data_IF_274641338174
#
_entry.id   IF_274641338174
#
_cell.length_a   1.000
_cell.length_b   1.000
_cell.length_c   1.000
_cell.angle_alpha   90.00
_cell.angle_beta   90.00
_cell.angle_gamma   90.00
#
_symmetry.space_group_name_H-M   'P 1'
#
loop_
_entity.id
_entity.type
_entity.pdbx_description
1 polymer ?
#
# COMPACT_ATOMS: atom_id res chain seq x y z
N UNK A 1 29.62 -2.96 2.98
CA UNK A 1 29.69 -2.32 3.65
C UNK A 1 28.78 -2.23 5.15
N UNK A 2 29.45 -1.58 5.89
CA UNK A 2 28.54 -1.52 7.33
C UNK A 2 28.09 -0.11 7.17
N UNK A 3 26.84 0.28 7.78
CA UNK A 3 26.79 1.47 8.14
C UNK A 3 26.30 1.73 9.66
N UNK A 4 27.49 3.14 10.16
CA UNK A 4 26.69 3.58 11.47
C UNK A 4 26.30 4.71 11.47
N UNK A 5 25.42 5.13 12.07
CA UNK A 5 24.46 6.25 12.76
C UNK A 5 24.62 6.67 14.05
N UNK A 6 24.74 7.85 14.27
CA UNK A 6 24.30 8.50 15.70
C UNK A 6 23.48 9.55 15.48
N UNK A 7 22.60 9.49 16.62
CA UNK A 7 21.37 10.45 16.47
C UNK A 7 21.32 11.13 18.01
N UNK A 8 21.14 12.93 17.64
CA UNK A 8 20.96 13.98 18.43
C UNK A 8 19.75 14.29 18.28
N UNK A 9 18.92 13.97 19.37
CA UNK A 9 17.46 15.17 18.90
C UNK A 9 17.79 16.31 20.29
N UNK A 10 17.31 17.46 20.19
CA UNK A 10 17.21 18.59 21.03
C UNK A 10 16.21 19.37 21.20
N UNK A 11 15.54 19.45 22.21
CA UNK A 11 14.06 20.40 22.75
C UNK A 11 14.56 21.17 23.52
N UNK A 12 14.23 22.59 22.79
CA UNK A 12 14.42 23.63 23.13
C UNK A 12 13.07 24.16 23.47
N UNK A 13 12.89 24.48 24.99
CA UNK A 13 11.90 25.59 25.44
C UNK A 13 11.96 26.70 24.66
N UNK A 14 11.01 27.28 24.37
CA UNK A 14 11.08 28.66 23.74
C UNK A 14 11.09 30.00 24.52
N UNK A 15 10.54 29.67 26.10
CA UNK A 15 10.18 30.61 27.05
C UNK A 15 11.41 30.98 27.82
N UNK A 16 12.10 29.61 28.19
CA UNK A 16 13.18 29.47 29.66
C UNK A 16 14.40 28.83 28.64
N UNK A 17 14.44 28.66 26.99
CA UNK A 17 16.02 28.18 26.58
C UNK A 17 16.52 27.03 27.05
N UNK A 18 15.74 26.71 27.95
CA UNK A 18 16.33 24.99 28.61
C UNK A 18 16.02 23.63 27.72
N UNK A 19 17.62 23.41 27.33
CA UNK A 19 17.85 22.38 26.47
C UNK A 19 17.95 20.79 27.07
N UNK A 20 16.48 20.22 26.50
CA UNK A 20 16.83 18.71 26.85
C UNK A 20 17.51 17.97 25.38
N UNK A 21 18.37 16.71 25.70
CA UNK A 21 19.35 16.25 24.54
C UNK A 21 18.87 14.84 24.71
N UNK A 22 18.68 14.34 23.65
CA UNK A 22 18.85 12.78 24.18
C UNK A 22 19.86 12.13 22.85
N UNK A 23 21.00 11.13 22.87
CA UNK A 23 21.59 10.96 21.75
C UNK A 23 21.68 9.47 21.66
N UNK A 24 20.99 8.91 20.52
CA UNK A 24 21.21 7.42 20.15
C UNK A 24 22.32 6.78 19.19
N UNK A 25 22.34 5.37 18.85
CA UNK A 25 23.34 4.98 17.74
C UNK A 25 22.08 4.12 16.99
N UNK A 26 22.12 3.82 15.77
CA UNK A 26 21.08 3.21 15.06
C UNK A 26 21.44 1.77 14.78
N UNK A 27 20.15 1.23 15.05
CA UNK A 27 20.27 -0.05 13.59
C UNK A 27 19.82 -0.17 12.37
N UNK A 28 20.75 -0.28 11.61
CA UNK A 28 20.49 -0.30 10.12
C UNK A 28 20.00 -1.65 9.59
N UNK A 29 18.92 -1.07 8.63
CA UNK A 29 18.11 -2.56 8.28
C UNK A 29 18.16 -3.16 6.96
N UNK A 30 17.87 -3.59 6.54
CA UNK A 30 17.77 -4.40 4.63
C UNK A 30 17.07 -3.45 3.92
N UNK A 31 16.52 -2.46 4.35
CA UNK A 31 15.90 -1.96 3.24
C UNK A 31 16.40 -1.41 1.82
N UNK A 32 17.17 -0.60 1.99
CA UNK A 32 18.59 -0.15 0.55
C UNK A 32 18.58 -1.63 0.17
N UNK A 33 19.32 -2.35 0.91
CA UNK A 33 19.99 -3.39 0.32
C UNK A 33 19.00 -4.31 -0.57
N UNK A 34 17.35 -4.76 -0.12
CA UNK A 34 16.62 -4.91 -1.05
C UNK A 34 16.31 -4.62 -1.91
N UNK A 35 15.92 -3.08 -2.34
CA UNK A 35 15.27 -2.31 -2.93
C UNK A 35 16.64 -2.20 -4.24
N UNK A 36 17.94 -2.76 -3.91
CA UNK A 36 19.04 -2.39 -4.94
C UNK A 36 19.25 -3.77 -5.19
N UNK A 37 19.22 -4.85 -4.57
CA UNK A 37 19.24 -6.02 -4.61
C UNK A 37 18.32 -7.27 -5.08
N UNK A 38 16.93 -6.93 -4.83
CA UNK A 38 15.46 -8.09 -5.30
C UNK A 38 15.13 -7.53 -6.43
N UNK A 39 15.13 -7.90 -7.55
CA UNK A 39 14.05 -8.10 -8.67
C UNK A 39 13.26 -8.45 -9.37
N UNK A 40 12.14 -8.24 -8.44
CA UNK A 40 10.81 -9.59 -8.86
C UNK A 40 10.38 -8.74 -10.35
N UNK A 41 10.26 -9.95 -10.72
CA UNK A 41 9.68 -9.55 -12.25
C UNK A 41 10.28 -9.02 -13.32
N UNK A 42 11.89 -8.65 -13.24
CA UNK A 42 12.70 -7.48 -13.97
C UNK A 42 12.39 -6.66 -13.86
N UNK A 43 12.02 -6.07 -12.55
CA UNK A 43 11.60 -4.38 -12.65
C UNK A 43 13.11 -3.48 -12.80
N UNK A 44 14.57 -4.08 -13.06
CA UNK A 44 15.49 -3.36 -13.26
C UNK A 44 15.23 -3.16 -14.99
N UNK A 45 14.74 -4.24 -15.65
CA UNK A 45 15.19 -4.30 -16.90
C UNK A 45 13.92 -3.90 -18.32
N UNK A 46 14.63 -3.25 -18.94
CA UNK A 46 13.39 -2.99 -20.33
C UNK A 46 13.36 -4.67 -20.75
N UNK A 47 12.01 -4.70 -20.31
CA UNK A 47 11.69 -6.34 -21.01
C UNK A 47 10.47 -6.23 -21.27
N UNK A 48 9.69 -5.37 -21.91
CA UNK A 48 8.66 -5.29 -22.34
C UNK A 48 8.36 -4.55 -23.79
N UNK A 49 8.33 -3.35 -23.89
CA UNK A 49 8.45 -2.59 -24.87
C UNK A 49 8.95 -1.29 -25.29
N UNK A 50 8.85 -0.53 -26.24
CA UNK A 50 9.12 1.08 -26.49
C UNK A 50 8.95 1.82 -25.38
N UNK A 51 7.63 1.69 -25.45
CA UNK A 51 6.78 2.35 -24.10
C UNK A 51 7.04 2.05 -22.79
N UNK A 52 7.49 1.31 -22.05
CA UNK A 52 7.76 1.04 -20.98
C UNK A 52 8.24 2.10 -20.39
N UNK A 53 7.09 2.57 -18.94
CA UNK A 53 7.55 3.92 -18.19
C UNK A 53 8.50 3.16 -17.23
N UNK A 54 9.76 3.58 -16.81
CA UNK A 54 10.50 3.53 -15.85
C UNK A 54 11.20 4.54 -15.22
N UNK A 55 11.22 5.26 -13.78
CA UNK A 55 12.01 5.71 -13.04
C UNK A 55 13.43 5.67 -13.51
N UNK A 56 13.64 7.11 -13.63
CA UNK A 56 14.92 7.43 -13.97
C UNK A 56 16.33 7.29 -12.29
N UNK A 57 16.74 6.42 -12.41
CA UNK A 57 17.30 6.58 -10.77
C UNK A 57 18.04 7.60 -10.39
N UNK A 58 18.90 8.02 -10.95
CA UNK A 58 19.57 8.84 -10.59
C UNK A 58 18.89 10.14 -10.39
N UNK A 59 19.07 11.48 -9.18
CA UNK A 59 18.36 12.20 -8.80
C UNK A 59 16.82 11.72 -8.23
N UNK A 60 16.60 10.46 -8.64
CA UNK A 60 15.54 9.91 -7.53
C UNK A 60 16.15 9.32 -6.49
N UNK A 61 16.39 8.30 -6.64
CA UNK A 61 16.78 7.40 -5.89
C UNK A 61 18.49 7.30 -5.56
N UNK A 62 19.00 7.88 -6.27
CA UNK A 62 20.78 7.67 -6.48
C UNK A 62 21.16 9.37 -6.15
N UNK A 63 21.79 9.71 -5.70
CA UNK A 63 22.95 8.59 -5.13
C UNK A 63 22.09 8.49 -3.41
N UNK A 64 22.23 7.37 -2.91
CA UNK A 64 21.29 7.09 -1.96
C UNK A 64 21.25 7.80 -0.69
N UNK A 65 22.24 8.57 -0.34
CA UNK A 65 21.71 9.96 0.57
C UNK A 65 22.18 11.21 -0.64
N UNK A 66 21.01 12.19 -0.62
CA UNK A 66 19.72 12.50 0.51
C UNK A 66 18.83 11.86 -0.16
N UNK A 67 18.98 10.73 -0.72
CA UNK A 67 17.32 10.27 -1.94
C UNK A 67 17.06 8.70 -1.08
N UNK A 68 17.73 7.93 -1.15
CA UNK A 68 16.61 6.24 -0.84
C UNK A 68 16.76 6.55 0.63
N UNK A 69 17.92 7.23 0.95
CA UNK A 69 17.87 7.76 2.78
C UNK A 69 17.85 9.44 2.73
N UNK A 70 16.67 9.87 3.07
CA UNK A 70 16.83 11.25 3.27
C UNK A 70 15.50 11.54 3.84
N UNK A 71 14.87 11.00 4.61
CA UNK A 71 14.03 11.52 5.49
C UNK A 71 14.21 10.61 6.71
N UNK A 72 13.31 11.11 7.52
CA UNK A 72 13.15 10.73 9.20
C UNK A 72 11.74 10.69 9.15
N UNK A 73 11.37 9.03 10.25
CA UNK A 73 10.17 8.79 10.32
C UNK A 73 9.96 9.30 12.65
N UNK A 74 9.32 9.70 12.92
CA UNK A 74 9.30 9.63 14.57
C UNK A 74 7.89 9.07 15.05
N UNK A 75 8.10 8.18 15.68
CA UNK A 75 6.80 7.03 16.27
C UNK A 75 7.00 7.52 17.89
N UNK A 76 5.58 7.24 18.11
CA UNK A 76 5.49 7.24 19.78
C UNK A 76 5.49 6.00 20.47
N UNK A 77 6.07 4.71 20.10
CA UNK A 77 6.39 3.52 20.38
C UNK A 77 7.59 3.29 19.72
N UNK A 78 8.07 2.18 20.72
CA UNK A 78 9.15 1.78 20.39
C UNK A 78 9.12 0.79 18.86
N UNK A 79 9.90 0.66 18.32
CA UNK A 79 10.49 -0.07 16.91
C UNK A 79 10.98 -1.49 17.05
N UNK A 80 10.68 -2.61 16.87
CA UNK A 80 11.31 -3.70 16.94
C UNK A 80 12.69 -3.95 16.30
N UNK A 81 13.57 -3.80 16.72
CA UNK A 81 15.16 -3.74 16.60
C UNK A 81 15.22 -5.51 15.58
N UNK A 82 15.03 -5.48 14.43
CA UNK A 82 15.47 -6.31 13.56
C UNK A 82 15.65 -5.51 12.22
N UNK A 83 16.77 -6.12 11.28
CA UNK A 83 17.16 -5.95 10.14
C UNK A 83 16.19 -6.36 9.13
N UNK A 84 14.93 -7.16 9.27
CA UNK A 84 13.76 -7.25 8.20
C UNK A 84 12.82 -6.81 8.65
N UNK A 85 12.89 -5.69 9.75
CA UNK A 85 11.26 -4.99 10.05
C UNK A 85 11.54 -3.73 9.61
N UNK A 86 10.78 -4.28 8.07
CA UNK A 86 11.58 -2.05 6.83
C UNK A 86 10.22 -1.58 6.99
N UNK A 87 8.65 -2.00 7.79
CA UNK A 87 7.68 -1.30 7.95
C UNK A 87 7.28 -1.10 9.36
N UNK A 88 6.54 -0.56 9.80
CA UNK A 88 5.74 -0.30 10.88
C UNK A 88 4.14 -1.04 10.03
N UNK A 89 3.64 -1.86 11.29
CA UNK A 89 1.85 -1.79 11.20
C UNK A 89 1.56 -0.74 12.28
N UNK A 90 0.03 -0.90 11.19
CA UNK A 90 -0.78 0.56 11.16
C UNK A 90 -1.03 0.51 13.04
N UNK A 91 -0.62 -0.15 13.90
CA UNK A 91 -0.87 0.66 15.36
C UNK A 91 0.76 1.34 15.97
N UNK A 92 1.28 1.73 15.06
CA UNK A 92 2.39 2.17 15.05
C UNK A 92 3.14 3.01 14.05
N UNK A 93 2.02 4.04 13.49
CA UNK A 93 2.29 5.29 12.31
C UNK A 93 3.15 6.21 13.11
N UNK A 94 3.86 6.72 11.94
CA UNK A 94 4.77 8.03 12.37
C UNK A 94 4.08 8.82 12.98
N UNK A 95 4.03 9.76 14.04
CA UNK A 95 3.70 10.95 14.70
C UNK A 95 4.40 12.16 14.28
N UNK A 96 5.66 12.19 13.56
CA UNK A 96 6.17 13.37 13.22
C UNK A 96 7.04 12.51 11.71
N UNK A 97 7.01 13.50 10.53
CA UNK A 97 8.02 12.78 9.97
C UNK A 97 9.22 14.30 8.97
N UNK A 98 9.92 14.01 8.79
CA UNK A 98 10.46 15.23 7.42
C UNK A 98 11.51 14.94 6.54
N UNK A 99 11.46 15.26 5.27
CA UNK A 99 11.77 14.79 3.49
C UNK A 99 13.49 15.35 3.38
N UNK A 100 14.00 15.41 3.01
CA UNK A 100 15.37 15.77 2.23
C UNK A 100 15.37 17.63 1.84
N UNK A 101 14.15 18.20 2.02
CA UNK A 101 13.78 19.57 1.74
C UNK A 101 12.49 20.36 2.77
N UNK A 102 12.84 21.73 2.58
CA UNK A 102 12.14 22.55 3.28
C UNK A 102 10.24 21.69 3.65
N UNK A 103 9.56 22.46 4.92
CA UNK A 103 8.34 22.17 4.87
C UNK A 103 8.01 23.36 4.22
N UNK A 104 7.09 23.63 3.06
CA UNK A 104 7.01 25.19 2.39
C UNK A 104 5.49 24.21 2.31
N UNK A 105 4.74 23.43 3.33
CA UNK A 105 3.57 23.32 3.61
C UNK A 105 3.04 23.40 4.70
N UNK A 106 1.50 23.31 5.04
CA UNK A 106 0.71 23.55 6.47
C UNK A 106 0.59 22.25 7.19
N UNK A 107 1.68 21.48 6.40
CA UNK A 107 1.53 19.89 7.27
C UNK A 107 2.07 19.85 8.84
N UNK A 108 1.45 20.19 9.80
CA UNK A 108 2.39 20.13 10.96
C UNK A 108 2.83 18.96 11.94
N UNK A 109 2.85 17.93 10.43
CA UNK A 109 3.77 16.27 11.38
C UNK A 109 4.76 16.73 10.53
N UNK A 110 5.16 17.37 9.89
CA UNK A 110 6.59 17.39 8.90
C UNK A 110 7.56 18.84 8.94
N UNK A 111 8.54 18.29 9.39
CA UNK A 111 9.38 19.20 9.90
C UNK A 111 10.07 19.52 8.71
N UNK A 112 11.03 20.31 9.14
CA UNK A 112 12.14 21.29 7.40
C UNK A 112 13.51 20.53 7.28
N UNK A 113 14.08 20.10 6.85
CA UNK A 113 15.48 19.80 6.42
C UNK A 113 16.39 20.93 6.65
N UNK A 114 17.21 21.39 7.30
CA UNK A 114 18.09 22.41 7.65
C UNK A 114 19.14 22.51 6.59
N UNK A 115 18.70 22.91 5.49
CA UNK A 115 19.79 23.06 3.98
C UNK A 115 21.64 23.65 4.43
N UNK A 116 21.55 24.19 5.25
CA UNK A 116 23.23 24.66 5.63
C UNK A 116 23.28 23.80 6.47
N UNK A 117 23.30 22.91 7.38
CA UNK A 117 23.84 22.42 8.23
C UNK A 117 23.72 20.87 8.01
N UNK A 118 22.92 20.21 6.80
CA UNK A 118 22.58 18.95 6.10
C UNK A 118 24.03 19.05 4.87
N UNK A 119 24.86 17.62 5.10
CA UNK A 119 26.02 18.21 4.17
C UNK A 119 25.99 16.51 3.83
N UNK A 120 27.23 16.09 2.42
CA UNK A 120 27.67 14.80 2.57
C UNK A 120 28.92 15.23 3.30
N UNK A 121 29.35 14.39 3.69
CA UNK A 121 30.75 13.77 4.76
C UNK A 121 31.37 12.94 3.79
N UNK A 122 32.89 12.64 4.01
CA UNK A 122 33.50 12.33 2.93
C UNK A 122 33.77 10.59 3.16
N UNK A 123 32.72 10.31 4.47
CA UNK A 123 32.18 8.70 4.06
C UNK A 123 31.16 8.95 4.71
N UNK A 124 30.18 9.80 3.70
CA UNK A 124 28.74 9.76 4.82
C UNK A 124 28.49 10.97 4.99
N UNK A 125 27.32 11.08 5.28
CA UNK A 125 26.13 11.95 5.08
C UNK A 125 25.77 12.89 6.86
N UNK A 126 25.86 14.34 6.60
CA UNK A 126 25.13 14.15 7.86
C UNK A 126 23.49 15.41 7.66
N UNK A 127 22.65 14.86 8.33
CA UNK A 127 21.04 15.59 8.09
C UNK A 127 21.11 16.29 9.68
N UNK A 128 20.09 17.66 9.32
CA UNK A 128 20.15 18.17 10.16
C UNK A 128 18.48 18.15 10.24
N UNK A 129 17.24 18.11 11.20
CA UNK A 129 16.00 18.48 10.29
C UNK A 129 15.75 19.53 11.67
N UNK A 130 14.56 20.68 11.58
CA UNK A 130 13.80 21.51 12.25
C UNK A 130 12.55 21.54 12.27
N UNK A 131 11.94 21.24 13.37
CA UNK A 131 10.74 21.09 13.83
C UNK A 131 10.63 22.96 14.47
N UNK A 132 9.73 23.64 13.94
CA UNK A 132 9.06 24.97 14.59
C UNK A 132 8.33 24.35 15.81
N UNK A 133 7.55 24.91 16.92
CA UNK A 133 6.55 24.94 17.93
C UNK A 133 5.26 23.88 17.49
N UNK A 134 5.15 24.77 16.61
CA UNK A 134 4.08 24.00 15.63
C UNK A 134 3.98 22.36 15.49
N UNK A 135 5.36 22.29 14.71
CA UNK A 135 5.03 21.09 14.32
C UNK A 135 6.09 19.66 15.19
N UNK A 136 5.46 18.41 14.54
CA UNK A 136 5.85 17.31 14.99
C UNK A 136 5.71 16.94 17.14
N UNK A 137 4.53 17.69 17.36
CA UNK A 137 3.78 17.62 18.69
C UNK A 137 4.01 16.32 18.90
N UNK A 138 4.14 15.70 19.96
CA UNK A 138 3.66 14.29 20.18
C UNK A 138 4.66 13.47 21.08
N UNK A 139 4.33 12.10 21.71
CA UNK A 139 5.43 11.66 22.47
C UNK A 139 6.06 10.91 21.35
N UNK A 140 7.53 10.80 21.26
CA UNK A 140 8.72 10.09 20.50
C UNK A 140 9.87 9.17 21.80
N UNK A 141 9.04 7.95 21.01
CA UNK A 141 9.37 6.84 21.50
C UNK A 141 11.00 5.68 20.56
N UNK A 142 10.53 6.33 19.13
CA UNK A 142 11.59 5.60 18.07
C UNK A 142 11.57 6.74 17.10
N UNK A 143 12.85 7.01 15.98
CA UNK A 143 13.41 7.41 15.17
C UNK A 143 13.86 6.65 14.11
N UNK A 144 13.63 6.91 12.91
CA UNK A 144 14.12 6.05 11.58
C UNK A 144 14.43 7.15 11.02
N UNK A 145 15.21 6.48 10.10
CA UNK A 145 15.74 7.44 8.44
C UNK A 145 14.96 6.70 7.80
N UNK A 146 14.30 6.87 6.45
CA UNK A 146 13.82 6.63 5.42
C UNK A 146 13.97 7.24 4.01
N UNK A 147 13.50 6.71 3.21
CA UNK A 147 13.60 7.50 1.72
C UNK A 147 13.33 9.48 1.93
N UNK A 148 13.56 9.95 1.16
CA UNK A 148 13.16 11.36 1.21
C UNK A 148 11.08 11.54 1.25
N UNK A 149 10.90 10.78 -0.08
CA UNK A 149 9.52 10.05 -0.35
C UNK A 149 8.46 10.04 0.87
N UNK A 150 9.27 8.91 1.81
CA UNK A 150 8.83 8.68 2.95
C UNK A 150 8.77 9.71 3.97
N UNK A 151 9.39 10.79 4.00
CA UNK A 151 9.83 11.72 4.44
C UNK A 151 8.82 13.23 4.39
N UNK A 152 8.45 13.04 3.35
CA UNK A 152 7.38 13.83 2.64
C UNK A 152 5.97 13.78 2.99
N UNK A 153 5.10 12.80 3.19
CA UNK A 153 3.75 12.78 4.08
C UNK A 153 3.97 11.29 5.05
N UNK A 154 4.77 10.79 5.10
CA UNK A 154 4.57 9.66 5.73
C UNK A 154 3.62 8.78 5.09
N UNK A 155 2.44 7.76 5.76
CA UNK A 155 1.47 7.54 5.10
C UNK A 155 0.29 8.17 4.65
N UNK A 156 0.78 9.41 4.35
CA UNK A 156 0.02 10.27 4.07
C UNK A 156 -0.99 11.45 5.32
N UNK A 157 -1.44 12.69 4.81
CA UNK A 157 -2.21 13.45 5.56
C UNK A 157 -3.28 14.09 4.67
N UNK A 158 -3.93 15.38 5.54
CA UNK A 158 -4.72 15.97 4.68
C UNK A 158 -4.20 17.15 3.60
N UNK A 159 -3.26 17.53 3.66
CA UNK A 159 -2.23 18.20 3.03
C UNK A 159 -1.39 17.59 1.66
N UNK A 160 -0.77 15.94 1.72
CA UNK A 160 -0.28 15.38 0.87
C UNK A 160 -0.19 14.18 1.01
N UNK A 161 -0.62 12.70 0.45
CA UNK A 161 -0.46 11.63 0.24
C UNK A 161 -0.04 10.51 -0.72
N UNK A 162 0.40 11.47 -1.42
CA UNK A 162 0.50 10.45 -3.23
C UNK A 162 2.38 10.25 -2.80
N UNK A 163 3.04 11.37 -1.98
CA UNK A 163 4.45 10.42 -2.22
C UNK A 163 4.67 8.97 -1.36
N UNK A 164 3.48 8.34 -0.94
CA UNK A 164 3.72 7.22 -0.21
C UNK A 164 3.89 6.12 -1.08
N UNK A 165 3.35 6.11 -2.55
CA UNK A 165 4.06 5.26 -3.29
C UNK A 165 4.65 5.78 -4.27
N UNK A 166 5.58 5.39 -4.76
CA UNK A 166 6.72 5.76 -5.84
C UNK A 166 6.81 4.73 -7.38
N UNK A 167 5.77 5.19 -8.44
CA UNK A 167 6.11 3.82 -9.53
C UNK A 167 7.68 3.82 -9.98
N UNK A 168 8.07 2.73 -10.21
CA UNK A 168 9.44 2.76 -10.41
C UNK A 168 9.29 1.91 -11.68
N UNK A 169 8.05 1.32 -12.52
CA UNK A 169 8.19 0.65 -13.38
C UNK A 169 6.57 0.22 -13.66
N UNK A 170 6.01 0.97 -14.79
CA UNK A 170 5.02 0.28 -15.85
C UNK A 170 5.54 -0.11 -17.22
N UNK A 171 5.57 -1.72 -17.03
CA UNK A 171 5.99 -2.48 -17.93
C UNK A 171 4.20 -2.46 -18.96
N UNK A 172 4.72 -2.17 -19.83
CA UNK A 172 3.53 -2.03 -21.35
C UNK A 172 3.05 -3.77 -21.37
N UNK A 173 1.95 -4.27 -21.20
CA UNK A 173 1.40 -5.35 -21.66
C UNK A 173 0.10 -5.50 -22.46
N UNK A 174 0.12 -3.99 -23.27
CA UNK A 174 -1.01 -3.77 -23.94
C UNK A 174 -1.18 -4.65 -25.33
N UNK A 175 -0.01 -5.24 -25.80
CA UNK A 175 -0.31 -6.62 -27.06
C UNK A 175 -0.34 -8.24 -26.50
N UNK A 176 -0.85 -8.22 -24.91
CA UNK A 176 -0.96 -9.28 -24.44
C UNK A 176 -2.35 -9.61 -25.08
N UNK A 177 -2.60 -10.91 -25.44
CA UNK A 177 -4.39 -11.09 -25.76
C UNK A 177 -5.42 -10.41 -24.62
N UNK A 178 -6.71 -10.27 -25.00
CA UNK A 178 -7.60 -9.30 -23.78
C UNK A 178 -7.70 -10.60 -22.67
N UNK A 179 -8.19 -11.68 -23.61
CA UNK A 179 -8.45 -12.79 -22.52
C UNK A 179 -7.44 -13.12 -21.58
N UNK A 180 -6.44 -12.88 -21.72
CA UNK A 180 -5.12 -13.41 -20.77
C UNK A 180 -4.70 -11.94 -20.15
N UNK A 181 -5.09 -10.87 -20.60
CA UNK A 181 -5.12 -9.26 -19.59
C UNK A 181 -5.85 -10.00 -18.68
N UNK A 182 -7.33 -9.93 -18.79
CA UNK A 182 -8.05 -10.23 -18.36
C UNK A 182 -8.01 -11.55 -17.00
N UNK A 183 -7.48 -12.35 -17.15
CA UNK A 183 -6.80 -13.46 -16.61
C UNK A 183 -5.89 -12.55 -15.59
N UNK A 184 -4.48 -12.10 -15.83
CA UNK A 184 -3.88 -11.10 -15.40
C UNK A 184 -5.06 -9.93 -14.30
N UNK A 185 -6.15 -9.29 -14.27
CA UNK A 185 -6.77 -8.33 -13.87
C UNK A 185 -7.62 -8.91 -12.89
N UNK A 186 -8.03 -10.38 -13.24
CA UNK A 186 -8.51 -11.14 -12.02
C UNK A 186 -7.49 -12.04 -11.14
N UNK A 187 -6.29 -11.53 -11.06
CA UNK A 187 -5.47 -11.98 -9.88
C UNK A 187 -5.96 -11.76 -8.64
N UNK A 188 -6.23 -12.60 -7.48
CA UNK A 188 -6.63 -12.18 -6.36
C UNK A 188 -5.35 -12.82 -5.47
N UNK A 189 -4.33 -13.15 -5.68
CA UNK A 189 -3.26 -13.49 -4.58
C UNK A 189 -1.72 -13.78 -5.97
N UNK A 190 -1.19 -13.20 -5.14
CA UNK A 190 0.55 -13.78 -5.72
C UNK A 190 1.25 -14.61 -4.73
N UNK A 191 1.69 -15.33 -4.85
CA UNK A 191 2.69 -15.86 -4.40
C UNK A 191 4.17 -15.98 -5.01
N UNK A 192 5.18 -15.02 -4.41
CA UNK A 192 6.37 -14.04 -5.35
C UNK A 192 7.60 -15.43 -4.93
N UNK A 193 7.65 -16.04 -4.01
CA UNK A 193 8.75 -16.96 -3.64
C UNK A 193 8.41 -18.19 -4.82
N UNK A 194 7.15 -18.49 -4.86
CA UNK A 194 7.11 -19.60 -5.71
C UNK A 194 6.87 -19.54 -7.29
N UNK A 195 6.55 -18.06 -7.54
CA UNK A 195 6.39 -18.02 -9.02
C UNK A 195 5.01 -18.08 -9.30
N UNK A 196 3.98 -18.33 -8.78
CA UNK A 196 3.18 -18.52 -8.74
C UNK A 196 1.96 -17.09 -8.67
N UNK A 197 0.59 -17.05 -9.20
CA UNK A 197 -0.56 -16.15 -9.39
C UNK A 197 -1.44 -16.95 -9.15
N UNK A 198 -2.82 -16.64 -8.76
CA UNK A 198 -4.08 -16.76 -8.78
C UNK A 198 -5.04 -15.91 -9.12
N UNK A 199 -5.67 -16.70 -10.03
CA UNK A 199 -6.67 -15.44 -10.82
C UNK A 199 -8.03 -16.25 -10.79
N UNK A 200 -8.68 -15.66 -10.01
CA UNK A 200 -10.40 -16.27 -9.71
C UNK A 200 -11.64 -15.33 -10.24
N UNK A 201 -12.07 -15.70 -10.78
CA UNK A 201 -13.32 -15.05 -11.54
C UNK A 201 -14.56 -15.96 -11.62
N UNK A 202 -15.85 -15.63 -11.79
CA UNK A 202 -17.09 -15.89 -11.82
C UNK A 202 -17.67 -15.55 -13.31
N UNK A 203 -18.77 -16.48 -13.38
CA UNK A 203 -19.45 -16.89 -14.86
C UNK A 203 -20.56 -17.63 -14.87
N UNK A 204 -21.84 -17.27 -14.81
CA UNK A 204 -23.25 -17.60 -14.69
C UNK A 204 -23.22 -18.62 -13.10
N UNK A 205 -22.97 -20.05 -13.13
CA UNK A 205 -23.19 -20.70 -11.77
C UNK A 205 -22.38 -20.94 -11.44
N UNK A 206 -21.04 -20.93 -11.81
CA UNK A 206 -19.75 -20.57 -11.63
C UNK A 206 -18.63 -20.19 -11.21
N UNK A 207 -17.65 -20.70 -10.58
CA UNK A 207 -16.63 -19.85 -9.89
C UNK A 207 -15.31 -20.57 -10.66
N UNK A 208 -13.97 -20.17 -11.43
CA UNK A 208 -12.78 -20.54 -12.47
C UNK A 208 -11.87 -20.09 -11.38
N UNK A 209 -10.89 -21.20 -11.07
CA UNK A 209 -9.72 -20.63 -10.36
C UNK A 209 -9.02 -21.09 -11.24
N UNK A 210 -7.63 -20.27 -11.48
CA UNK A 210 -6.50 -20.53 -12.47
C UNK A 210 -5.26 -20.28 -11.75
N UNK A 211 -4.33 -21.40 -11.41
CA UNK A 211 -3.41 -21.34 -10.85
C UNK A 211 -2.12 -20.81 -11.90
N UNK A 212 -1.42 -20.43 -11.81
CA UNK A 212 -0.66 -19.59 -12.96
C UNK A 212 0.69 -19.40 -12.52
N UNK A 213 1.97 -20.45 -13.54
CA UNK A 213 3.30 -19.86 -12.98
C UNK A 213 3.20 -18.15 -13.94
N UNK A 214 4.02 -17.32 -13.33
CA UNK A 214 4.54 -16.34 -14.08
C UNK A 214 6.02 -16.11 -13.22
N UNK A 215 6.95 -15.57 -14.55
CA UNK A 215 8.33 -15.12 -13.57
C UNK A 215 8.00 -14.16 -12.73
N UNK A 216 8.94 -14.44 -11.40
CA UNK A 216 8.76 -13.48 -10.79
C UNK A 216 10.68 -13.75 -10.55
N UNK A 217 11.22 -14.41 -9.86
CA UNK A 217 12.78 -14.86 -9.23
C UNK A 217 13.59 -15.26 -10.21
N UNK A 218 12.68 -16.54 -11.02
CA UNK A 218 13.46 -17.01 -11.84
C UNK A 218 12.28 -17.10 -13.48
N UNK A 219 13.34 -17.18 -14.49
CA UNK A 219 12.57 -17.40 -15.94
C UNK A 219 13.33 -18.40 -16.55
N UNK A 220 11.77 -19.42 -17.11
CA UNK A 220 12.13 -20.48 -18.29
C UNK A 220 13.02 -20.20 -19.34
N UNK A 221 13.68 -20.89 -20.22
CA UNK A 221 14.33 -20.67 -21.16
C UNK A 221 13.45 -20.19 -22.43
N UNK A 222 12.14 -19.77 -22.43
CA UNK A 222 11.44 -19.58 -23.45
C UNK A 222 10.68 -18.64 -22.56
N UNK A 223 10.39 -18.47 -21.53
CA UNK A 223 9.47 -17.39 -20.79
C UNK A 223 9.83 -15.93 -21.30
N UNK A 224 9.18 -14.76 -21.03
CA UNK A 224 9.60 -13.51 -21.42
C UNK A 224 8.71 -12.91 -20.01
N UNK A 225 9.75 -11.91 -19.69
CA UNK A 225 9.14 -10.69 -18.30
C UNK A 225 8.20 -9.95 -18.91
N UNK A 226 7.06 -9.62 -19.72
CA UNK A 226 6.37 -9.15 -20.79
C UNK A 226 5.26 -9.69 -20.27
N UNK A 227 5.30 -10.72 -19.55
CA UNK A 227 3.44 -11.23 -18.99
C UNK A 227 3.02 -12.22 -19.96
N UNK A 228 3.69 -12.51 -21.27
CA UNK A 228 2.99 -12.72 -22.47
C UNK A 228 3.16 -14.15 -22.65
N UNK A 229 3.85 -14.87 -21.62
CA UNK A 229 4.46 -16.18 -21.78
C UNK A 229 3.90 -16.91 -20.17
N UNK A 230 2.66 -16.56 -19.39
CA UNK A 230 2.56 -16.99 -18.35
C UNK A 230 1.77 -18.09 -18.55
N UNK A 231 1.76 -19.36 -17.73
CA UNK A 231 1.59 -20.33 -18.04
C UNK A 231 0.67 -20.86 -17.23
N UNK A 232 -0.26 -21.25 -17.45
CA UNK A 232 -2.04 -22.00 -16.84
C UNK A 232 -1.39 -23.19 -16.45
N UNK A 233 -1.24 -23.94 -14.70
CA UNK A 233 -0.84 -24.69 -14.59
C UNK A 233 -1.79 -25.58 -14.16
N UNK A 234 -2.80 -25.21 -13.73
CA UNK A 234 -4.18 -25.79 -13.33
C UNK A 234 -5.50 -24.67 -13.26
N UNK A 235 -6.32 -25.17 -14.15
CA UNK A 235 -7.88 -24.92 -14.29
C UNK A 235 -8.95 -25.50 -13.82
N UNK A 236 -9.11 -24.47 -12.49
CA UNK A 236 -10.92 -25.32 -11.76
C UNK A 236 -11.52 -25.08 -11.94
N UNK A 237 -12.66 -25.37 -12.11
CA UNK A 237 -13.94 -24.87 -12.29
C UNK A 237 -14.98 -25.88 -10.98
N UNK A 238 -15.67 -24.71 -10.42
CA UNK A 238 -15.99 -25.44 -9.28
C UNK A 238 -17.65 -24.93 -9.65
N UNK A 239 -18.79 -25.73 -9.23
CA UNK A 239 -20.07 -25.18 -9.92
C UNK A 239 -20.62 -24.70 -8.46
N UNK A 240 -21.13 -23.86 -8.47
CA UNK A 240 -22.12 -23.38 -7.87
C UNK A 240 -23.70 -22.97 -7.58
N UNK A 241 -24.38 -23.24 -6.55
CA UNK A 241 -25.80 -23.12 -6.28
C UNK A 241 -26.32 -21.68 -6.20
N UNK A 242 -25.59 -20.66 -5.24
CA UNK A 242 -26.09 -19.74 -4.42
C UNK A 242 -25.26 -18.35 -4.89
N UNK A 243 -23.95 -18.95 -4.94
CA UNK A 243 -23.29 -17.65 -5.30
C UNK A 243 -23.10 -17.59 -7.48
N UNK A 244 -23.32 -16.23 -7.08
CA UNK A 244 -23.21 -15.78 -8.72
C UNK A 244 -22.68 -14.27 -8.51
N UNK A 245 -21.87 -13.43 -9.83
CA UNK A 245 -22.19 -12.38 -9.93
C UNK A 245 -23.71 -11.75 -10.29
N UNK A 246 -23.89 -10.90 -9.28
CA UNK A 246 -25.27 -10.38 -9.84
C UNK A 246 -25.12 -9.25 -10.44
N UNK A 247 -25.93 -8.62 -11.05
CA UNK A 247 -26.45 -7.89 -11.94
C UNK A 247 -26.89 -8.65 -13.32
N UNK A 248 -27.09 -7.31 -14.48
CA UNK A 248 -27.47 -8.23 -15.98
C UNK A 248 -26.76 -7.72 -17.28
N UNK A 249 -25.83 -6.28 -16.79
CA UNK A 249 -24.90 -5.90 -17.72
C UNK A 249 -23.69 -5.41 -17.18
N UNK A 250 -23.76 -5.31 -16.32
CA UNK A 250 -22.53 -4.66 -15.30
C UNK A 250 -22.46 -5.79 -14.16
N UNK A 251 -21.56 -6.61 -13.68
CA UNK A 251 -21.69 -8.17 -12.74
C UNK A 251 -20.98 -7.74 -11.63
N UNK A 252 -21.75 -7.56 -10.53
CA UNK A 252 -21.43 -6.90 -9.73
C UNK A 252 -20.36 -7.86 -8.54
N UNK A 253 -19.15 -8.05 -8.42
CA UNK A 253 -18.92 -8.71 -7.75
C UNK A 253 -16.98 -9.03 -7.63
N UNK A 254 -16.62 -9.57 -6.30
CA UNK A 254 -15.12 -9.37 -6.32
C UNK A 254 -14.39 -10.62 -6.01
N UNK A 255 -13.30 -11.12 -6.15
CA UNK A 255 -12.27 -11.84 -5.44
C UNK A 255 -11.64 -11.64 -4.41
N UNK A 256 -11.24 -12.15 -3.25
CA UNK A 256 -10.10 -11.34 -2.42
C UNK A 256 -9.51 -12.78 -1.69
N UNK A 257 -8.14 -12.30 -1.64
CA UNK A 257 -7.64 -13.17 -0.29
C UNK A 257 -7.52 -13.18 0.88
N UNK A 258 -8.36 -14.19 2.01
CA UNK A 258 -8.60 -14.06 3.13
C UNK A 258 -7.32 -13.83 3.83
N UNK A 259 -6.09 -14.30 3.28
CA UNK A 259 -4.93 -14.75 4.16
C UNK A 259 -4.94 -15.67 5.78
N UNK A 260 -5.82 -16.36 5.75
CA UNK A 260 -6.27 -17.05 6.36
C UNK A 260 -6.41 -18.49 5.71
N UNK A 261 -6.04 -19.20 4.59
CA UNK A 261 -5.94 -20.15 3.86
C UNK A 261 -7.41 -20.42 3.04
N UNK A 262 -8.22 -19.60 2.95
CA UNK A 262 -9.48 -19.39 1.83
C UNK A 262 -9.35 -18.07 0.79
N UNK A 263 -9.68 -18.05 -0.06
CA UNK A 263 -9.90 -17.26 -1.13
C UNK A 263 -11.68 -16.73 -0.53
N UNK A 264 -12.56 -15.59 -0.79
CA UNK A 264 -13.44 -15.33 -0.43
C UNK A 264 -14.27 -14.54 -1.94
N UNK A 265 -14.95 -14.67 -2.51
CA UNK A 265 -16.17 -13.67 -3.34
C UNK A 265 -16.77 -13.51 -2.79
N UNK A 266 -17.27 -12.22 -2.84
CA UNK A 266 -18.47 -11.39 -2.60
C UNK A 266 -18.87 -10.59 -3.96
N UNK A 267 -20.78 -10.43 -3.80
CA UNK A 267 -21.14 -10.27 -4.62
C UNK A 267 -22.89 -9.28 -3.93
N UNK A 268 -23.09 -8.14 -4.58
CA UNK A 268 -23.91 -7.20 -3.78
C UNK A 268 -24.35 -6.23 -5.29
N UNK A 269 -25.94 -6.04 -4.97
CA UNK A 269 -25.82 -4.48 -6.01
C UNK A 269 -26.21 -3.66 -5.22
N UNK A 270 -25.16 -2.20 -4.99
CA UNK A 270 -25.82 -0.83 -4.19
C UNK A 270 -27.30 -0.93 -3.82
N UNK A 271 -27.11 -0.76 -2.12
CA UNK A 271 -28.47 -0.12 -1.79
C UNK A 271 -28.60 1.04 -0.96
N UNK A 272 -29.25 2.31 -1.18
CA UNK A 272 -29.34 3.42 -0.66
C UNK A 272 -30.57 3.52 0.67
N UNK A 273 -31.16 2.19 0.82
CA UNK A 273 -32.47 1.95 2.07
C UNK A 273 -32.84 0.61 2.30
N UNK A 274 -33.19 0.11 3.29
CA UNK A 274 -33.32 -1.32 3.76
C UNK A 274 -32.46 -2.15 3.75
N UNK A 275 -32.40 -3.06 4.05
CA UNK A 275 -31.29 -4.29 4.23
C UNK A 275 -30.86 -4.17 3.04
N UNK A 276 -29.14 -4.50 3.14
CA UNK A 276 -28.55 -4.93 1.88
C UNK A 276 -28.29 -6.96 1.87
N UNK A 277 -28.77 -7.65 0.74
CA UNK A 277 -28.72 -8.58 -0.12
C UNK A 277 -26.84 -8.76 -0.28
N UNK A 278 -26.21 -9.74 0.12
CA UNK A 278 -24.64 -10.24 -0.42
C UNK A 278 -24.75 -11.85 -0.76
N UNK A 279 -24.30 -12.43 -2.05
CA UNK A 279 -24.38 -13.67 -2.28
C UNK A 279 -22.59 -13.84 -1.93
N UNK A 280 -22.21 -14.82 -1.26
CA UNK A 280 -20.77 -14.87 -1.62
C UNK A 280 -20.05 -16.54 -1.10
N UNK A 281 -19.00 -16.68 -1.43
CA UNK A 281 -18.44 -18.37 -1.46
C UNK A 281 -17.15 -17.60 -0.50
N UNK A 282 -16.79 -18.65 0.33
CA UNK A 282 -15.63 -19.05 0.76
C UNK A 282 -14.68 -20.34 0.47
N UNK A 283 -13.38 -20.47 -0.09
CA UNK A 283 -13.33 -21.56 -0.82
C UNK A 283 -11.65 -21.64 -0.06
N UNK A 284 -11.35 -23.21 0.07
CA UNK A 284 -10.57 -23.57 0.67
C UNK A 284 -9.09 -23.55 -0.61
N UNK A 285 -8.33 -23.11 -0.07
CA UNK A 285 -6.95 -22.75 -0.99
C UNK A 285 -6.01 -24.54 -1.16
N UNK A 286 -6.09 -25.23 -0.10
CA UNK A 286 -5.88 -26.51 -0.33
C UNK A 286 -6.51 -27.34 -0.85
N UNK A 287 -7.47 -27.45 -1.14
CA UNK A 287 -8.62 -28.64 -2.13
C UNK A 287 -9.67 -28.05 -3.22
N UNK A 288 -9.52 -26.49 -2.80
CA UNK A 288 -10.62 -26.19 -3.42
C UNK A 288 -12.22 -26.07 -3.02
N UNK A 289 -12.25 -27.27 -1.89
CA UNK A 289 -13.80 -27.17 -1.35
C UNK A 289 -14.23 -26.19 -1.15
N UNK A 290 -15.97 -25.82 -0.65
CA UNK A 290 -15.89 -24.74 -0.82
C UNK A 290 -17.75 -24.54 0.07
N UNK A 291 -17.74 -23.53 0.84
CA UNK A 291 -19.13 -23.23 1.38
C UNK A 291 -19.74 -21.85 0.71
N UNK A 292 -20.86 -21.80 -0.14
CA UNK A 292 -21.44 -20.47 -0.43
C UNK A 292 -22.57 -20.32 0.41
N UNK A 293 -23.35 -18.95 0.43
CA UNK A 293 -24.54 -18.74 1.20
C UNK A 293 -25.33 -17.16 0.48
N UNK A 294 -26.22 -17.24 1.59
CA UNK A 294 -26.76 -15.40 1.17
C UNK A 294 -26.53 -14.68 2.66
N UNK A 295 -26.23 -14.07 2.36
CA UNK A 295 -26.32 -12.61 3.70
C UNK A 295 -27.32 -11.47 3.47
N UNK A 296 -28.02 -11.61 4.54
CA UNK A 296 -29.20 -10.27 5.01
C UNK A 296 -28.43 -9.35 6.04
N UNK A 297 -28.04 -8.26 5.38
CA UNK A 297 -27.35 -7.57 6.29
C UNK A 297 -27.87 -6.16 6.66
N UNK A 298 -28.91 -6.18 7.87
CA UNK A 298 -30.23 -5.94 8.30
C UNK A 298 -29.76 -4.22 8.48
N UNK A 299 -30.73 -3.80 8.00
CA UNK A 299 -30.00 -1.92 7.89
C UNK A 299 -28.76 -1.66 7.56
N UNK A 300 -27.85 -1.92 6.89
CA UNK A 300 -26.68 -1.96 5.99
C UNK A 300 -27.24 -1.24 4.80
N UNK A 301 -26.46 -0.46 4.10
CA UNK A 301 -26.74 0.39 3.14
C UNK A 301 -25.51 0.28 2.59
N UNK A 302 -24.83 -0.51 1.44
CA UNK A 302 -23.74 -0.39 0.76
C UNK A 302 -23.72 0.13 -0.61
N UNK A 303 -23.08 0.27 -1.30
CA UNK A 303 -21.83 0.16 -2.36
C UNK A 303 -21.99 -1.05 -2.81
N UNK A 304 -21.89 -1.35 -4.01
CA UNK A 304 -21.17 -2.82 -4.82
C UNK A 304 -19.71 -2.80 -4.05
N UNK A 305 -19.66 -4.46 -4.04
CA UNK A 305 -17.78 -4.46 -3.49
C UNK A 305 -17.04 -4.45 -4.83
N UNK A 306 -17.58 -4.03 -5.72
CA UNK A 306 -16.89 -3.96 -7.40
C UNK A 306 -17.67 -4.44 -8.31
N UNK A 307 -17.56 -4.04 -9.34
CA UNK A 307 -17.91 -4.29 -10.56
C UNK A 307 -16.83 -4.45 -11.68
N UNK A 308 -17.54 -5.42 -13.13
CA UNK A 308 -16.65 -5.44 -14.10
C UNK A 308 -17.67 -5.43 -15.41
N UNK A 309 -17.25 -5.16 -16.70
CA UNK A 309 -18.42 -5.28 -17.56
C UNK A 309 -17.54 -6.42 -18.54
N UNK A 310 -18.88 -7.15 -18.99
CA UNK A 310 -17.94 -8.00 -20.18
C UNK A 310 -18.18 -7.85 -21.71
N UNK A 311 -18.55 -6.62 -21.65
CA UNK A 311 -17.76 -5.90 -23.01
C UNK A 311 -16.54 -6.33 -23.58
N UNK A 312 -16.43 -6.73 -24.78
CA UNK A 312 -15.50 -7.43 -25.23
C UNK A 312 -14.38 -6.14 -26.06
N UNK A 313 -14.35 -4.92 -25.48
CA UNK A 313 -14.07 -4.34 -26.25
C UNK A 313 -12.13 -3.70 -25.74
N UNK A 314 -12.32 -3.67 -24.07
CA UNK A 314 -11.06 -3.71 -23.40
C UNK A 314 -11.59 -4.26 -22.05
N UNK A 315 -10.59 -4.74 -21.55
CA UNK A 315 -11.09 -5.48 -20.02
C UNK A 315 -11.47 -4.25 -18.98
N UNK A 316 -12.48 -4.20 -18.37
CA UNK A 316 -13.12 -3.33 -17.00
C UNK A 316 -12.80 -4.36 -15.96
N UNK A 317 -12.43 -3.33 -14.77
CA UNK A 317 -12.62 -4.23 -13.28
C UNK A 317 -12.56 -3.27 -12.36
N UNK A 318 -13.52 -2.76 -11.71
CA UNK A 318 -13.58 -1.58 -10.53
C UNK A 318 -13.17 -2.44 -9.33
N UNK A 319 -12.54 -2.21 -8.02
CA UNK A 319 -12.34 -2.96 -6.78
C UNK A 319 -13.06 -1.88 -5.70
N UNK A 320 -13.60 -2.31 -5.07
CA UNK A 320 -14.04 -1.21 -3.65
C UNK A 320 -14.27 -1.46 -2.82
N UNK A 321 -13.64 -3.14 -2.39
CA UNK A 321 -13.66 -3.46 -0.93
C UNK A 321 -12.17 -4.43 -0.88
N UNK A 322 -12.07 -4.45 0.92
CA UNK A 322 -11.07 -5.62 0.83
C UNK A 322 -11.10 -5.99 2.06
N UNK A 323 -10.67 -7.50 2.45
CA UNK A 323 -10.59 -8.73 3.33
C UNK A 323 -9.23 -8.35 4.06
N UNK A 324 -9.89 -7.91 5.61
CA UNK A 324 -8.16 -7.91 6.60
C UNK A 324 -8.98 -8.73 7.67
N UNK A 325 -8.20 -9.60 8.39
CA UNK A 325 -8.24 -10.58 9.73
C UNK A 325 -9.52 -10.54 9.41
N UNK A 326 -10.29 -11.74 9.04
CA UNK A 326 -11.72 -12.18 8.92
C UNK A 326 -12.89 -11.16 8.86
N UNK A 327 -12.38 -9.89 8.66
CA UNK A 327 -13.36 -8.69 7.72
C UNK A 327 -13.45 -8.03 6.47
N UNK A 328 -14.83 -8.14 6.13
CA UNK A 328 -15.07 -8.01 4.86
C UNK A 328 -15.04 -6.43 4.98
N UNK A 329 -14.47 -5.38 4.56
CA UNK A 329 -14.60 -4.16 4.31
C UNK A 329 -15.59 -3.03 3.40
N UNK A 330 -16.54 -3.20 3.15
CA UNK A 330 -17.59 -2.36 2.22
C UNK A 330 -17.86 -0.94 2.37
N UNK A 331 -17.46 0.16 0.90
CA UNK A 331 -18.04 1.42 1.43
C UNK A 331 -20.12 1.43 1.94
N UNK A 332 -20.06 2.56 2.96
CA UNK A 332 -21.24 2.46 2.84
C UNK A 332 -21.89 4.21 1.55
N UNK A 333 -23.03 3.59 1.15
CA UNK A 333 -23.67 3.91 0.06
C UNK A 333 -23.63 5.88 0.38
N UNK A 334 -23.44 6.24 1.53
CA UNK A 334 -23.40 7.54 1.41
C UNK A 334 -22.40 8.36 1.46
N UNK A 335 -21.48 7.32 1.50
CA UNK A 335 -20.00 7.63 1.42
C UNK A 335 -19.33 8.18 2.75
N UNK A 336 -19.90 7.96 4.07
CA UNK A 336 -19.68 8.53 5.12
C UNK A 336 -19.10 7.32 5.97
N UNK A 337 -18.86 6.16 5.49
CA UNK A 337 -18.10 4.95 6.70
C UNK A 337 -17.66 3.93 5.96
N UNK A 338 -16.96 3.12 6.30
CA UNK A 338 -17.13 1.82 5.57
C UNK A 338 -18.23 0.40 7.16
N UNK A 339 -18.33 -0.20 5.92
CA UNK A 339 -19.19 -1.25 7.23
C UNK A 339 -18.34 -2.36 6.92
N UNK A 340 -18.02 -2.76 8.48
CA UNK A 340 -17.14 -3.82 8.81
C UNK A 340 -18.22 -5.12 8.85
N UNK A 341 -17.92 -6.40 8.31
CA UNK A 341 -18.72 -7.33 7.97
C UNK A 341 -17.70 -8.97 8.51
N UNK A 342 -17.85 -9.11 9.60
CA UNK A 342 -17.58 -10.66 10.03
C UNK A 342 -17.88 -11.96 8.81
N UNK A 343 -16.75 -12.53 8.53
CA UNK A 343 -16.75 -13.21 7.80
C UNK A 343 -17.20 -14.91 8.05
N UNK A 344 -17.25 -14.99 9.21
CA UNK A 344 -17.62 -16.24 10.49
C UNK A 344 -18.78 -15.92 10.52
N UNK A 345 -19.86 -14.71 11.02
CA UNK A 345 -21.17 -14.23 11.53
C UNK A 345 -21.23 -12.95 11.31
N UNK A 346 -22.14 -13.09 9.97
CA UNK A 346 -22.88 -11.85 9.67
C UNK A 346 -23.81 -10.43 10.56
N UNK A 347 -24.11 -11.71 11.54
CA UNK A 347 -24.71 -10.38 12.67
C UNK A 347 -23.51 -9.81 13.27
N UNK A 348 -22.17 -9.94 12.89
CA UNK A 348 -21.21 -8.51 13.41
C UNK A 348 -20.57 -7.94 12.53
N UNK A 349 -21.71 -6.83 12.44
CA UNK A 349 -21.37 -6.09 10.96
C UNK A 349 -21.64 -4.46 12.24
N UNK A 350 -20.65 -3.67 11.53
CA UNK A 350 -20.57 -2.72 12.32
C UNK A 350 -20.15 -1.61 11.09
N UNK A 351 -20.69 -0.54 11.53
CA UNK A 351 -20.50 0.84 10.81
C UNK A 351 -18.97 1.53 11.36
N UNK A 352 -18.04 1.97 10.66
CA UNK A 352 -16.62 2.44 10.89
C UNK A 352 -17.14 4.02 10.07
N UNK A 353 -17.97 4.74 10.95
CA UNK A 353 -18.20 6.13 10.62
C UNK A 353 -16.73 6.90 10.28
N UNK A 354 -16.85 7.68 9.31
CA UNK A 354 -15.56 8.34 9.04
C UNK A 354 -15.72 10.00 9.68
N UNK A 355 -16.86 10.21 10.03
CA UNK A 355 -16.74 11.57 10.80
C UNK A 355 -17.15 12.85 9.67
N UNK A 356 -16.94 12.64 8.24
CA UNK A 356 -16.89 13.36 7.26
C UNK A 356 -17.10 12.48 5.64
N UNK A 357 -17.99 13.18 4.51
CA UNK A 357 -18.46 12.80 3.63
C UNK A 357 -17.05 12.65 2.86
N UNK A 358 -16.69 11.42 2.38
CA UNK A 358 -15.29 11.18 1.30
C UNK A 358 -16.16 11.54 0.17
N UNK A 359 -14.85 12.07 -1.14
CA UNK A 359 -15.25 12.78 -2.03
C UNK A 359 -14.98 11.61 -3.00
N UNK A 360 -14.88 10.01 -2.40
CA UNK A 360 -15.25 8.33 -3.10
C UNK A 360 -14.19 8.54 -4.50
N UNK A 361 -13.06 9.03 -4.55
CA UNK A 361 -12.31 8.62 -5.56
C UNK A 361 -11.40 7.32 -5.89
N UNK A 362 -11.26 6.80 -6.53
CA UNK A 362 -10.33 6.00 -7.06
C UNK A 362 -9.21 6.52 -6.73
N UNK A 363 -8.40 5.31 -6.04
CA UNK A 363 -6.28 5.55 -6.18
C UNK A 363 -5.70 5.82 -7.38
N UNK A 364 -6.05 5.01 -8.60
CA UNK A 364 -5.52 5.76 -9.56
C UNK A 364 -6.10 6.47 -10.27
N UNK A 365 -6.01 6.71 -11.53
CA UNK A 365 -6.52 7.56 -12.46
C UNK A 365 -7.77 6.90 -12.92
N UNK A 366 -9.05 7.22 -13.53
CA UNK A 366 -10.44 7.12 -13.53
C UNK A 366 -10.52 6.64 -15.21
N UNK A 367 -10.79 5.62 -15.36
CA UNK A 367 -10.71 4.63 -16.27
C UNK A 367 -11.84 3.49 -16.85
N UNK A 368 -11.29 2.45 -17.53
CA UNK A 368 -12.18 1.07 -17.34
C UNK A 368 -11.70 0.48 -16.29
N UNK A 369 -10.53 0.70 -15.86
CA UNK A 369 -10.08 -0.15 -14.39
C UNK A 369 -9.54 0.77 -13.44
N UNK A 370 -10.38 0.85 -12.20
CA UNK A 370 -10.49 1.42 -10.93
C UNK A 370 -10.09 1.18 -9.31
N UNK A 371 -9.45 1.23 -8.86
CA UNK A 371 -8.96 0.50 -7.15
C UNK A 371 -9.35 1.37 -6.69
N UNK A 372 -10.54 1.22 -5.46
CA UNK A 372 -10.72 2.25 -4.61
C UNK A 372 -10.27 2.19 -3.12
N UNK A 373 -10.14 0.67 -2.78
CA UNK A 373 -9.16 0.51 -1.46
C UNK A 373 -8.10 -0.82 -1.97
N UNK A 374 -7.10 -0.44 -1.05
CA UNK A 374 -5.89 -1.75 -1.18
C UNK A 374 -5.59 -1.71 0.08
N UNK A 375 -5.00 -3.00 0.55
CA UNK A 375 -4.41 -3.81 1.70
C UNK A 375 -2.62 -3.16 1.45
N UNK A 376 -2.13 -2.32 2.68
CA UNK A 376 -0.34 -2.45 2.72
C UNK A 376 -0.64 -2.84 4.16
N UNK A 377 0.43 -4.19 4.18
CA UNK A 377 0.56 -4.46 5.01
C UNK A 377 -1.21 -4.72 6.54
N UNK A 378 -1.38 -4.43 7.16
CA UNK A 378 -2.50 -4.33 7.54
C UNK A 378 -3.36 -2.92 7.51
N UNK A 379 -2.84 -2.27 7.27
CA UNK A 379 -3.68 -0.87 6.66
C UNK A 379 -4.22 -0.83 5.63
N UNK A 380 -5.59 -0.59 5.49
CA UNK A 380 -6.47 0.09 4.70
C UNK A 380 -6.39 1.25 3.70
N UNK A 381 -5.86 1.33 2.56
CA UNK A 381 -5.56 2.35 2.06
C UNK A 381 -6.23 2.75 0.76
N UNK A 382 -7.46 3.98 1.01
CA UNK A 382 -8.03 4.64 0.33
C UNK A 382 -7.90 5.94 -0.60
N UNK A 383 -9.11 6.18 -1.61
CA UNK A 383 -8.58 7.44 -2.32
C UNK A 383 -8.56 8.51 -1.18
N UNK A 384 -9.70 8.91 -0.24
CA UNK A 384 -8.97 9.99 0.95
C UNK A 384 -8.83 9.53 2.13
N UNK A 385 -9.06 8.29 2.15
CA UNK A 385 -8.61 8.21 3.90
C UNK A 385 -8.30 6.33 4.02
N UNK A 386 -8.13 6.31 5.56
CA UNK A 386 -7.41 5.34 5.74
C UNK A 386 -7.89 4.46 6.96
N UNK A 387 -7.59 3.38 7.28
CA UNK A 387 -8.26 2.49 8.39
C UNK A 387 -7.60 1.55 8.74
N UNK A 388 -6.54 2.21 10.16
CA UNK A 388 -5.97 1.02 11.05
C UNK A 388 -6.66 0.01 11.77
N UNK A 389 -5.57 -0.95 11.79
CA UNK A 389 -6.51 -2.38 12.24
C UNK A 389 -7.14 -2.15 13.69
N UNK A 390 -7.06 -1.11 14.44
CA UNK A 390 -7.87 -0.95 15.36
C UNK A 390 -9.44 0.19 14.98
N UNK A 391 -9.40 -0.05 13.38
CA UNK A 391 -10.63 0.89 13.08
C UNK A 391 -10.45 2.03 13.26
N UNK A 392 -9.18 2.76 13.37
CA UNK A 392 -9.29 4.21 13.35
C UNK A 392 -9.61 4.71 11.75
N UNK A 393 -9.97 5.58 11.81
CA UNK A 393 -10.27 6.53 10.55
C UNK A 393 -9.08 7.68 10.27
N UNK A 394 -8.38 7.54 9.39
CA UNK A 394 -7.46 8.99 9.09
C UNK A 394 -8.06 9.33 7.60
N UNK A 395 -7.90 10.89 7.83
CA UNK A 395 -8.62 11.31 6.48
C UNK A 395 -7.46 12.23 6.06
N UNK A 396 -7.12 11.79 4.73
CA UNK A 396 -5.99 11.91 3.95
C UNK A 396 -6.52 12.86 2.26
N UNK A 397 -5.57 13.53 1.97
CA UNK A 397 -5.57 14.53 0.60
C UNK A 397 -6.95 14.40 0.10
N UNK A 398 -6.37 13.06 -0.34
CA UNK A 398 -6.97 12.78 -1.91
C UNK A 398 -6.81 12.64 -3.11
N UNK A 399 -5.17 12.34 -3.40
CA UNK A 399 -4.82 12.49 -4.65
C UNK A 399 -4.64 10.81 -5.44
N UNK A 400 -4.97 11.25 -6.51
CA UNK A 400 -4.33 10.14 -7.03
C UNK A 400 -2.59 8.90 -6.97
N UNK A 401 -2.55 8.32 -6.72
CA UNK A 401 -1.38 7.60 -6.56
C UNK A 401 -0.93 6.57 -6.84
N UNK A 402 -1.55 6.01 -8.02
CA UNK A 402 -1.31 4.46 -8.70
C UNK A 402 -1.78 5.20 -10.20
N UNK A 403 -0.99 4.21 -11.29
CA UNK A 403 -1.73 4.48 -12.99
C UNK A 403 -2.69 3.81 -12.72
N UNK A 404 -3.33 3.42 -13.60
CA UNK A 404 -4.61 2.54 -14.12
C UNK A 404 -4.65 1.40 -13.73
N UNK A 405 -5.65 0.67 -12.57
CA UNK A 405 -4.88 -0.77 -11.87
C UNK A 405 -6.75 -1.43 -11.96
N UNK A 406 -6.43 -2.46 -12.14
CA UNK A 406 -7.71 -3.48 -12.09
C UNK A 406 -7.62 -4.20 -10.86
N UNK A 407 -6.35 -4.30 -10.38
CA UNK A 407 -6.12 -5.60 -9.17
C UNK A 407 -5.60 -4.98 -7.92
N UNK A 408 -5.85 -5.07 -6.50
CA UNK A 408 -5.58 -4.55 -5.23
C UNK A 408 -3.62 -4.80 -5.46
N UNK A 409 -3.24 -4.02 -4.82
CA UNK A 409 -1.83 -4.22 -4.73
C UNK A 409 -1.55 -5.33 -3.78
N UNK A 410 -0.16 -5.91 -4.61
CA UNK A 410 0.62 -7.27 -4.20
C UNK A 410 1.58 -6.95 -3.41
N UNK A 411 1.99 -6.96 -1.97
CA UNK A 411 3.15 -6.22 -1.60
C UNK A 411 4.52 -7.33 -1.71
N UNK A 412 5.23 -7.09 -2.38
CA UNK A 412 6.71 -8.53 -1.48
C UNK A 412 7.86 -7.18 -1.11
N UNK A 413 8.00 -7.10 0.06
CA UNK A 413 8.82 -6.27 0.96
C UNK A 413 8.59 -5.19 0.98
N UNK A 414 9.18 -4.14 -0.17
CA UNK A 414 9.40 -3.19 -0.47
C UNK A 414 8.39 -2.69 -1.68
N UNK A 415 7.77 -3.41 -2.64
CA UNK A 415 7.33 -3.38 -3.46
C UNK A 415 6.03 -3.67 -3.93
N UNK A 416 5.35 -3.33 -4.63
CA UNK A 416 4.04 -2.88 -4.41
C UNK A 416 3.40 -3.27 -6.14
N UNK A 417 2.99 -4.43 -6.45
CA UNK A 417 2.43 -5.00 -7.60
C UNK A 417 1.11 -5.06 -7.80
N UNK A 418 0.62 -4.11 -9.19
CA UNK A 418 -0.59 -4.56 -9.46
C UNK A 418 -0.92 -4.68 -11.33
N UNK A 419 -1.71 -4.81 -11.82
CA UNK A 419 -2.42 -5.09 -12.99
C UNK A 419 -3.60 -3.91 -13.51
N UNK A 420 -3.71 -3.39 -14.30
CA UNK A 420 -4.40 -2.70 -14.53
C UNK A 420 -4.18 -1.97 -15.84
N UNK A 421 -5.32 -1.20 -16.93
CA UNK A 421 -5.31 -0.32 -17.64
C UNK A 421 -6.82 0.34 -18.01
N UNK A 422 -6.14 1.08 -19.19
CA UNK A 422 -7.34 1.97 -19.49
C UNK A 422 -7.18 2.13 -21.05
N UNK A 423 -8.66 1.70 -21.39
CA UNK A 423 -8.91 1.82 -23.13
C UNK A 423 -7.63 1.45 -23.69
N UNK A 424 -7.29 0.23 -23.71
CA UNK A 424 -6.22 -0.18 -25.08
C UNK A 424 -4.50 0.54 -24.22
N UNK A 425 -4.37 1.11 -22.89
CA UNK A 425 -3.04 1.04 -22.68
C UNK A 425 -3.23 0.10 -21.15
N UNK A 426 -2.85 -0.82 -20.85
CA UNK A 426 -2.57 -2.24 -20.20
C UNK A 426 -0.99 -2.04 -19.53
N UNK A 427 -1.22 -2.56 -18.29
CA UNK A 427 0.13 -2.07 -18.00
C UNK A 427 0.34 -3.54 -16.55
N UNK A 428 1.79 -4.00 -16.26
CA UNK A 428 1.73 -3.91 -14.81
C UNK A 428 2.71 -3.21 -14.51
N UNK A 429 2.15 -2.35 -13.29
CA UNK A 429 2.66 -1.61 -12.47
C UNK A 429 3.37 -2.40 -11.32
N UNK A 430 4.56 -1.66 -10.96
CA UNK A 430 5.12 -1.39 -9.65
C UNK A 430 5.58 -0.13 -9.20
N UNK A 431 5.01 0.03 -8.00
CA UNK A 431 5.62 1.10 -6.88
C UNK A 431 6.87 0.34 -5.80
N UNK A 432 7.47 1.54 -5.45
CA UNK A 432 8.27 1.55 -3.96
C UNK A 432 7.16 2.14 -3.02
N UNK A 433 7.32 1.40 -1.84
CA UNK A 433 6.18 1.85 -0.61
C UNK A 433 7.62 2.80 0.04
N UNK A 434 6.96 3.97 -0.23
CA UNK A 434 8.45 4.78 0.62
C UNK A 434 8.82 5.46 1.74
N UNK A 435 7.41 4.99 2.89
CA UNK A 435 8.12 5.07 4.57
C UNK A 435 8.63 4.11 4.63
N UNK A 436 9.61 3.46 4.08
CA UNK A 436 10.51 2.29 4.58
C UNK A 436 11.77 2.88 5.73
N UNK A 437 11.90 1.78 7.10
CA UNK A 437 12.24 1.55 7.89
C UNK A 437 14.20 1.49 7.67
N UNK A 438 14.54 2.59 7.06
CA UNK A 438 15.66 2.01 6.60
C UNK A 438 17.02 2.17 7.99
N UNK A 439 16.82 2.63 8.73
CA UNK A 439 17.05 2.31 10.49
C UNK A 439 16.04 2.85 11.54
N UNK A 440 17.30 2.35 12.21
CA UNK A 440 15.63 2.14 13.64
C UNK A 440 16.76 2.79 15.03
N UNK A 441 16.61 3.77 15.21
CA UNK A 441 16.87 4.29 16.73
C UNK A 441 15.62 4.32 17.79
N UNK A 442 15.39 3.39 18.67
CA UNK A 442 14.79 3.49 19.88
C UNK A 442 15.07 4.45 20.64
N UNK A 443 14.72 5.21 21.39
CA UNK A 443 15.26 6.08 22.47
C UNK A 443 15.10 5.35 23.62
N UNK A 444 16.17 5.38 24.28
CA UNK A 444 16.52 4.80 25.75
C UNK A 444 15.12 5.39 26.58
N UNK A 445 14.75 6.53 26.82
CA UNK A 445 13.50 7.15 27.36
C UNK A 445 12.86 8.08 26.51
N UNK A 446 11.09 8.10 26.00
CA UNK A 446 10.38 8.49 25.24
C UNK A 446 10.49 10.49 25.33
N UNK A 447 10.67 10.95 24.79
CA UNK A 447 11.17 12.45 25.04
C UNK A 447 8.89 13.09 24.60
N UNK A 448 8.78 14.01 25.19
CA UNK A 448 7.75 14.51 24.79
C UNK A 448 7.93 16.20 23.87
N UNK A 449 7.43 16.48 22.56
CA UNK A 449 7.74 17.55 22.06
C UNK A 449 6.26 18.31 22.06
N UNK A 450 6.10 19.56 22.33
CA UNK A 450 4.75 20.26 22.98
C UNK A 450 4.91 21.30 22.11
N UNK A 451 4.25 22.60 21.85
CA UNK A 451 3.55 23.69 21.59
C UNK A 451 4.53 24.36 22.23
N UNK A 452 5.61 24.33 23.23
CA UNK A 452 6.16 25.59 23.53
C UNK A 452 7.84 25.10 23.41
N UNK A 453 8.33 24.08 22.86
CA UNK A 453 9.42 23.58 22.13
C UNK A 453 9.81 23.82 20.81
N UNK A 454 10.58 24.12 20.53
CA UNK A 454 11.47 23.44 19.29
C UNK A 454 11.93 22.49 18.98
N UNK A 455 12.23 21.78 18.10
CA UNK A 455 12.78 20.17 18.16
C UNK A 455 14.29 20.39 16.78
N UNK A 456 15.10 19.74 16.94
CA UNK A 456 16.46 19.73 16.13
C UNK A 456 16.87 18.62 16.24
N UNK A 457 16.80 17.95 14.81
CA UNK A 457 17.30 16.30 14.96
C UNK A 457 18.32 16.45 14.14
N UNK A 458 19.87 16.08 14.72
CA UNK A 458 20.45 16.01 13.83
C UNK A 458 21.51 14.65 14.05
N UNK A 459 21.73 14.04 12.56
CA UNK A 459 21.64 12.44 12.04
C UNK A 459 23.36 12.52 11.38
N UNK A 460 23.76 12.19 11.82
CA UNK A 460 25.40 11.61 10.89
C UNK A 460 25.00 10.09 10.64
N UNK A 461 25.23 9.84 9.71
CA UNK A 461 25.37 8.22 9.10
C UNK A 461 26.68 7.96 8.35
N UNK A 462 27.74 7.53 8.73
CA UNK A 462 28.98 6.77 8.22
C UNK A 462 29.11 5.79 7.84
N UNK A 463 29.59 5.22 6.67
CA UNK A 463 30.51 3.94 6.34
C UNK A 463 31.78 3.58 7.62
N UNK A 464 31.05 2.80 7.76
CA UNK A 464 32.45 2.00 8.89
C UNK A 464 33.47 1.72 7.78
N UNK A 465 34.72 1.84 8.15
CA UNK A 465 36.17 1.41 7.37
C UNK A 465 36.30 -0.05 7.07
#
# INVERSE_FOLDING_TARGET
MRLKGTMVVELTDVNTSEVETVTEENMVTNAVNNILGLNPMGIFYKATGEYDDAIMWNGNLFPICPNMIGGILLFSKTLEENADNIYTLSDNLPVAYASNNVNSTANTARGSLNLTESKALENGYKFVWEFTPSQGNGTIAAVALTSAKGGENGYGSLVGDASTFLQIKAADIGDVPKANQMVLFETAEVDFENNLLYSITAEDSSVRIRKIRIPIFNIGLNEKLDDSTYTVLEDKVLTTQTFHFLGDYTLYGEFMDGKDGYWYGFSNEGNSSGSATMVWIKISKTDYSFTEGEWTLSNAKLMDVGNRDGSTTYPERVVKCCVRNGYLYVPAYNKKGIYRINLSNQADITLIEFGFTSKWKPLCDAGSCEVYMTLVGDLIVAGDFQITAADEVIHTQGSVRLNDAATPLFQYKHFLFGWGGSYGSEFRTTYLLTPYLASINNLSSAVIKTVDKTMKITYTLTEEA
#
